data_IF_008238662845
#
_entry.id   IF_008238662845
#
_cell.length_a   1.000
_cell.length_b   1.000
_cell.length_c   1.000
_cell.angle_alpha   90.00
_cell.angle_beta   90.00
_cell.angle_gamma   90.00
#
_symmetry.space_group_name_H-M   'P 1'
#
loop_
_entity.id
_entity.type
_entity.pdbx_description
1 polymer ?
#
# COMPACT_ATOMS: atom_id res chain seq x y z
N UNK A 1 -15.06 14.49 -11.44
CA UNK A 1 -15.33 15.34 -10.05
C UNK A 1 -16.19 14.70 -9.75
N UNK A 2 -16.18 14.28 -8.72
CA UNK A 2 -17.57 13.46 -7.64
C UNK A 2 -18.31 15.28 -6.84
N UNK A 3 -19.32 15.74 -7.42
CA UNK A 3 -19.50 17.08 -6.39
C UNK A 3 -19.11 16.59 -5.24
N UNK A 4 -19.33 17.40 -4.17
CA UNK A 4 -18.57 17.31 -2.82
C UNK A 4 -20.17 17.71 -1.97
N UNK A 5 -21.79 17.29 -2.72
CA UNK A 5 -22.15 17.21 -2.30
C UNK A 5 -22.86 16.05 -2.20
N UNK A 6 -22.75 15.05 -3.18
CA UNK A 6 -22.93 13.74 -3.58
C UNK A 6 -22.24 12.75 -2.21
N UNK A 7 -21.28 13.49 -1.77
CA UNK A 7 -20.23 12.53 -1.01
C UNK A 7 -20.85 12.56 0.21
N UNK A 8 -21.11 14.03 0.48
CA UNK A 8 -21.73 14.30 2.58
C UNK A 8 -23.12 13.63 1.98
N UNK A 9 -24.31 13.36 1.44
CA UNK A 9 -25.26 12.28 1.35
C UNK A 9 -24.79 10.89 1.53
N UNK A 10 -23.99 10.64 0.63
CA UNK A 10 -23.15 8.88 1.17
C UNK A 10 -23.12 8.76 2.52
N UNK A 11 -21.56 10.08 2.94
CA UNK A 11 -21.25 10.05 4.42
C UNK A 11 -22.78 9.56 5.16
N UNK A 12 -23.31 11.14 5.20
CA UNK A 12 -24.35 11.17 6.32
C UNK A 12 -24.82 9.51 6.82
N UNK A 13 -26.16 8.81 5.03
CA UNK A 13 -26.20 7.83 4.95
C UNK A 13 -25.35 6.30 6.08
N UNK A 14 -24.18 6.01 5.69
CA UNK A 14 -23.05 5.34 6.45
C UNK A 14 -23.37 5.71 8.19
N UNK A 15 -23.19 6.89 8.24
CA UNK A 15 -23.01 7.52 9.60
C UNK A 15 -24.02 6.98 10.33
N UNK A 16 -25.17 7.29 10.07
CA UNK A 16 -26.91 6.93 10.38
C UNK A 16 -26.68 5.37 10.05
N UNK A 17 -26.22 5.03 9.33
CA UNK A 17 -26.73 3.29 9.58
C UNK A 17 -25.87 2.56 10.74
N UNK A 18 -24.44 3.54 10.86
CA UNK A 18 -23.42 2.90 12.04
C UNK A 18 -24.44 2.90 13.54
N UNK A 19 -24.85 4.03 13.04
CA UNK A 19 -25.51 4.25 14.27
C UNK A 19 -26.44 3.87 14.83
N UNK A 20 -27.31 3.61 14.43
CA UNK A 20 -28.28 2.37 14.32
C UNK A 20 -27.91 0.98 14.30
N UNK A 21 -26.76 0.70 13.81
CA UNK A 21 -26.57 -0.69 14.03
C UNK A 21 -25.74 -1.14 15.26
N UNK A 22 -24.57 -0.09 15.05
CA UNK A 22 -23.03 -0.43 15.72
C UNK A 22 -23.14 0.41 17.46
N UNK A 23 -23.57 1.37 17.41
CA UNK A 23 -23.64 2.33 18.61
C UNK A 23 -24.56 1.49 19.73
N UNK A 24 -24.19 1.65 21.01
CA UNK A 24 -24.50 0.71 22.03
C UNK A 24 -24.56 1.72 23.10
N UNK A 25 -25.56 2.06 23.32
CA UNK A 25 -25.51 3.03 24.78
C UNK A 25 -25.85 2.27 26.41
N UNK A 26 -25.10 2.65 26.74
CA UNK A 26 -25.29 1.80 28.16
C UNK A 26 -24.67 2.61 29.42
N UNK A 27 -25.25 2.77 30.44
CA UNK A 27 -24.94 3.02 31.96
C UNK A 27 -25.61 4.83 31.91
N UNK A 28 -26.91 5.03 31.24
CA UNK A 28 -26.86 6.49 31.22
C UNK A 28 -26.13 7.12 29.98
N UNK A 29 -24.96 6.74 29.39
CA UNK A 29 -24.84 7.53 27.85
C UNK A 29 -26.14 7.46 26.46
N UNK A 30 -25.51 8.08 26.25
CA UNK A 30 -26.55 8.03 24.56
C UNK A 30 -25.61 9.53 23.66
N UNK A 31 -26.56 8.84 22.35
CA UNK A 31 -25.62 9.00 21.16
C UNK A 31 -25.30 10.34 20.95
N UNK A 32 -26.08 11.62 21.75
CA UNK A 32 -25.39 13.24 21.74
C UNK A 32 -24.15 13.26 22.05
N UNK A 33 -23.28 12.13 22.69
CA UNK A 33 -22.17 12.33 23.05
C UNK A 33 -21.07 12.40 22.11
N UNK A 34 -21.67 11.80 20.86
CA UNK A 34 -20.88 11.55 20.11
C UNK A 34 -20.44 13.07 19.54
N UNK A 35 -20.68 14.29 19.65
CA UNK A 35 -20.53 15.15 19.89
C UNK A 35 -19.20 15.89 20.50
N UNK A 36 -18.73 15.08 21.06
CA UNK A 36 -17.74 15.05 22.07
C UNK A 36 -16.21 14.51 21.01
N UNK A 37 -15.29 15.60 20.97
CA UNK A 37 -14.48 15.68 19.87
C UNK A 37 -14.01 13.90 20.26
N UNK A 38 -13.43 13.69 20.92
CA UNK A 38 -12.66 12.49 21.16
C UNK A 38 -13.63 10.94 20.91
N UNK A 39 -15.10 11.55 21.23
CA UNK A 39 -15.64 10.57 20.85
C UNK A 39 -15.79 10.10 19.55
N UNK A 40 -16.45 11.14 18.59
CA UNK A 40 -16.50 11.58 17.55
C UNK A 40 -15.13 10.97 16.51
N UNK A 41 -14.10 11.23 16.63
CA UNK A 41 -13.27 10.67 16.29
C UNK A 41 -12.37 9.13 16.74
N UNK A 42 -13.28 8.28 17.73
CA UNK A 42 -13.02 7.07 17.90
C UNK A 42 -14.53 6.54 16.48
N UNK A 43 -15.41 7.04 16.64
CA UNK A 43 -16.69 6.66 15.78
C UNK A 43 -15.76 6.71 14.13
N UNK A 44 -15.24 7.92 13.90
CA UNK A 44 -14.97 7.86 12.57
C UNK A 44 -13.61 6.85 12.43
N UNK A 45 -12.90 6.40 13.50
CA UNK A 45 -12.01 5.54 13.02
C UNK A 45 -12.47 4.14 12.93
N UNK A 46 -13.67 3.92 13.60
CA UNK A 46 -14.68 2.25 13.68
C UNK A 46 -15.12 2.34 12.19
N UNK A 47 -15.77 3.29 11.92
CA UNK A 47 -16.69 3.76 10.65
C UNK A 47 -15.68 3.24 9.43
N UNK A 48 -14.61 3.96 9.46
CA UNK A 48 -13.36 3.75 8.44
C UNK A 48 -12.92 2.85 8.51
N UNK A 49 -12.56 2.43 9.31
CA UNK A 49 -12.11 0.26 9.64
C UNK A 49 -13.47 -0.36 8.85
N UNK A 50 -14.60 0.19 9.63
CA UNK A 50 -15.48 -0.88 8.70
C UNK A 50 -15.74 -1.03 7.45
N UNK A 51 -15.63 0.79 7.03
CA UNK A 51 -15.51 0.28 5.12
C UNK A 51 -14.39 -0.66 4.46
N UNK A 52 -13.17 0.05 5.07
CA UNK A 52 -11.74 -0.69 4.60
C UNK A 52 -11.93 -2.53 4.56
N UNK A 53 -12.24 -2.92 5.89
CA UNK A 53 -12.60 -4.07 6.15
C UNK A 53 -13.75 -4.77 4.92
N UNK A 54 -14.94 -4.00 4.59
CA UNK A 54 -15.57 -4.24 3.57
C UNK A 54 -15.52 -4.77 2.35
N UNK A 55 -14.09 -3.55 1.51
CA UNK A 55 -13.48 -3.42 1.01
C UNK A 55 -12.40 -4.61 0.44
N UNK A 56 -12.36 -4.91 1.66
CA UNK A 56 -11.13 -6.39 1.93
C UNK A 56 -11.97 -7.68 1.31
N UNK A 57 -13.09 -7.73 1.72
CA UNK A 57 -14.06 -8.84 1.53
C UNK A 57 -13.81 -9.34 0.53
N UNK A 58 -13.60 -10.29 -0.69
CA UNK A 58 -12.97 -10.66 -1.92
C UNK A 58 -13.04 -10.14 -2.99
N UNK A 59 -12.17 -8.48 -2.54
CA UNK A 59 -11.83 -7.69 -4.26
C UNK A 59 -10.35 -7.59 -3.45
N UNK A 60 -9.28 -7.82 -4.58
CA UNK A 60 -7.95 -6.80 -3.69
C UNK A 60 -8.07 -5.31 -3.64
N UNK A 61 -8.00 -4.97 -2.99
CA UNK A 61 -7.73 -3.30 -2.53
C UNK A 61 -7.05 -2.54 -3.86
N UNK A 62 -8.04 -1.74 -5.20
CA UNK A 62 -7.28 -1.30 -5.71
C UNK A 62 -6.72 -0.21 -5.11
N UNK A 63 -5.53 0.07 -5.75
CA UNK A 63 -4.63 1.26 -5.25
C UNK A 63 -6.04 2.30 -5.58
N UNK A 64 -5.40 3.59 -5.00
CA UNK A 64 -6.37 4.83 -5.50
C UNK A 64 -5.46 5.14 -6.29
N UNK A 65 -4.93 4.97 -7.62
CA UNK A 65 -4.63 6.11 -8.70
C UNK A 65 -4.28 7.53 -8.28
N UNK A 66 -3.46 8.08 -8.29
CA UNK A 66 -3.70 9.37 -8.32
C UNK A 66 -4.43 9.84 -9.93
N UNK A 67 -5.14 10.58 -10.11
CA UNK A 67 -5.90 11.07 -11.31
C UNK A 67 -5.25 11.81 -11.87
N UNK A 68 -4.36 12.89 -11.55
CA UNK A 68 -3.60 13.34 -12.32
C UNK A 68 -2.18 12.37 -13.04
N UNK A 69 -1.77 11.47 -11.86
CA UNK A 69 -0.86 10.28 -12.82
C UNK A 69 -0.82 9.28 -12.26
N UNK A 70 -2.08 8.49 -13.14
CA UNK A 70 -2.57 7.04 -12.96
C UNK A 70 -1.33 6.05 -12.80
N UNK A 71 -0.63 5.91 -13.71
CA UNK A 71 0.49 5.15 -14.23
C UNK A 71 1.78 5.59 -13.85
N UNK A 72 2.41 4.36 -13.18
CA UNK A 72 3.92 4.59 -13.38
C UNK A 72 4.54 3.85 -14.26
N UNK A 73 5.87 4.22 -15.24
CA UNK A 73 6.58 3.45 -16.21
C UNK A 73 8.25 3.20 -15.73
N UNK A 74 9.11 2.05 -15.86
CA UNK A 74 10.17 1.74 -15.82
C UNK A 74 10.85 2.56 -17.10
N UNK A 75 9.92 3.21 -18.63
CA UNK A 75 10.46 3.78 -19.46
C UNK A 75 11.15 4.66 -19.42
N UNK A 76 10.86 5.70 -18.32
CA UNK A 76 11.83 6.62 -17.93
C UNK A 76 12.88 6.61 -17.09
N UNK A 77 13.37 5.59 -16.66
CA UNK A 77 13.92 5.44 -15.29
C UNK A 77 15.17 5.27 -15.66
N UNK A 78 16.50 6.26 -15.57
CA UNK A 78 17.59 6.81 -15.92
C UNK A 78 18.08 6.80 -15.02
N UNK A 79 19.41 6.79 -14.37
CA UNK A 79 19.95 7.52 -13.32
C UNK A 79 21.81 7.11 -13.47
N UNK A 80 22.39 7.93 -12.61
CA UNK A 80 24.36 7.77 -12.76
C UNK A 80 24.34 7.44 -11.34
N UNK A 81 25.06 6.55 -10.70
CA UNK A 81 25.62 5.81 -9.36
C UNK A 81 26.93 5.84 -9.50
N UNK A 82 27.40 6.62 -7.98
CA UNK A 82 29.03 5.59 -7.56
C UNK A 82 28.91 4.74 -6.72
N UNK A 83 27.68 4.33 -6.78
CA UNK A 83 27.45 2.93 -5.61
C UNK A 83 28.09 1.34 -6.65
N UNK A 84 29.11 0.99 -5.78
CA UNK A 84 29.28 -0.35 -6.17
C UNK A 84 28.84 -1.67 -6.06
N UNK A 85 28.03 -1.60 -5.29
CA UNK A 85 26.92 -2.79 -4.56
C UNK A 85 25.65 -2.37 -5.60
N UNK A 86 25.99 -3.37 -6.67
CA UNK A 86 24.55 -3.61 -7.82
C UNK A 86 24.41 -4.60 -8.35
N UNK A 87 23.64 -5.38 -8.31
CA UNK A 87 23.07 -6.26 -9.28
C UNK A 87 22.92 -6.44 -10.79
N UNK A 88 23.55 -6.98 -11.60
CA UNK A 88 23.34 -7.33 -13.24
C UNK A 88 21.94 -7.74 -13.43
N UNK A 89 20.54 -7.53 -13.91
CA UNK A 89 19.37 -8.07 -13.79
C UNK A 89 19.04 -8.47 -15.79
N UNK A 90 18.62 -9.71 -15.29
CA UNK A 90 18.27 -10.53 -16.75
C UNK A 90 17.28 -9.45 -17.13
N UNK A 91 17.04 -9.30 -18.50
CA UNK A 91 16.95 -8.22 -19.22
C UNK A 91 15.33 -8.91 -19.80
N UNK A 92 15.33 -9.78 -19.24
CA UNK A 92 13.83 -11.10 -19.71
C UNK A 92 12.37 -10.75 -18.49
N UNK A 93 13.82 -10.19 -17.25
CA UNK A 93 12.91 -10.13 -15.82
C UNK A 93 12.70 -8.55 -15.57
N UNK A 94 13.72 -7.83 -16.57
CA UNK A 94 13.82 -6.04 -15.74
C UNK A 94 14.29 -5.30 -16.55
N UNK A 95 13.25 -4.33 -16.44
CA UNK A 95 13.90 -3.62 -17.88
C UNK A 95 15.08 -2.59 -17.71
N UNK A 96 15.17 -2.55 -16.42
CA UNK A 96 16.50 -1.88 -15.88
C UNK A 96 17.55 -2.84 -15.50
N UNK A 97 18.64 -2.37 -16.41
CA UNK A 97 20.19 -3.39 -16.78
C UNK A 97 21.05 -3.20 -15.12
N UNK A 98 20.87 -2.18 -14.53
CA UNK A 98 20.71 -2.87 -12.65
C UNK A 98 20.09 -2.17 -12.03
N UNK A 99 20.06 -2.92 -10.53
CA UNK A 99 19.84 -2.37 -9.70
C UNK A 99 20.54 -2.29 -8.79
N UNK A 100 20.57 -1.15 -7.49
CA UNK A 100 21.29 -0.39 -6.66
C UNK A 100 21.16 -1.33 -5.73
N UNK A 101 22.09 -2.14 -4.81
CA UNK A 101 21.83 -2.50 -3.79
C UNK A 101 21.79 -2.05 -2.46
N UNK A 102 20.68 -1.88 -1.21
CA UNK A 102 21.01 -1.43 -0.15
C UNK A 102 21.93 -2.47 1.12
N UNK A 103 21.47 -3.89 0.42
CA UNK A 103 21.86 -4.82 1.47
C UNK A 103 22.04 -6.47 0.65
N UNK A 104 22.62 -6.92 1.35
CA UNK A 104 22.85 -8.37 0.84
C UNK A 104 21.41 -8.90 0.82
N UNK A 105 21.06 -8.83 1.65
CA UNK A 105 19.38 -9.52 1.69
C UNK A 105 18.48 -9.11 0.13
N UNK A 106 19.06 -8.04 -0.28
CA UNK A 106 18.32 -7.53 -1.51
C UNK A 106 19.01 -7.98 -2.55
N UNK A 107 20.16 -8.27 -2.28
CA UNK A 107 21.21 -9.34 -3.65
C UNK A 107 20.22 -10.42 -3.55
N UNK A 108 20.10 -11.46 -2.79
CA UNK A 108 19.59 -12.99 -2.65
C UNK A 108 18.50 -12.79 -2.97
N UNK A 109 17.56 -11.75 -2.94
CA UNK A 109 16.15 -11.12 -3.46
C UNK A 109 15.78 -11.03 -4.82
N UNK A 110 17.05 -10.69 -5.58
CA UNK A 110 17.33 -10.64 -6.68
C UNK A 110 16.96 -11.51 -7.70
N UNK A 111 18.26 -12.27 -6.90
CA UNK A 111 18.97 -13.63 -7.62
C UNK A 111 17.66 -14.88 -7.50
N UNK A 112 16.42 -14.43 -6.18
CA UNK A 112 15.69 -15.30 -6.36
C UNK A 112 14.36 -14.96 -6.92
N UNK A 113 14.20 -13.67 -7.47
CA UNK A 113 13.31 -13.47 -7.97
C UNK A 113 13.56 -13.63 -9.38
N UNK A 114 15.03 -13.67 -10.19
CA UNK A 114 15.02 -14.08 -11.71
C UNK A 114 14.99 -15.44 -11.86
N UNK A 115 15.04 -16.59 -10.15
CA UNK A 115 15.22 -18.07 -10.57
C UNK A 115 13.56 -18.74 -10.86
N UNK A 116 12.59 -17.77 -9.78
CA UNK A 116 11.55 -18.17 -10.06
C UNK A 116 10.62 -17.99 -10.65
N UNK A 117 10.04 -18.95 -11.66
CA UNK A 117 9.21 -19.47 -12.72
C UNK A 117 7.85 -18.69 -12.42
N UNK A 118 7.30 -18.25 -11.29
CA UNK A 118 5.89 -17.07 -11.55
C UNK A 118 6.13 -15.90 -11.69
N UNK A 119 7.60 -15.36 -11.15
CA UNK A 119 7.96 -14.27 -11.53
C UNK A 119 8.29 -13.67 -12.89
N UNK A 120 7.31 -12.84 -13.70
CA UNK A 120 7.20 -12.49 -14.96
C UNK A 120 8.16 -11.29 -15.57
N UNK A 121 8.39 -10.36 -14.16
CA UNK A 121 9.06 -9.05 -14.14
C UNK A 121 9.14 -8.28 -12.94
N UNK A 122 10.43 -7.94 -12.67
CA UNK A 122 10.45 -7.26 -11.35
C UNK A 122 11.19 -5.83 -11.36
N UNK A 123 10.93 -4.65 -10.81
CA UNK A 123 11.59 -3.67 -10.21
C UNK A 123 11.90 -3.19 -8.86
N UNK A 124 13.05 -3.01 -8.80
CA UNK A 124 13.62 -2.03 -7.77
C UNK A 124 12.79 -0.22 -7.55
N UNK A 125 12.25 0.09 -7.05
CA UNK A 125 11.74 1.61 -6.42
C UNK A 125 12.64 2.61 -6.39
N UNK A 126 13.77 2.29 -7.55
CA UNK A 126 14.68 3.23 -7.44
C UNK A 126 14.66 4.27 -8.70
N UNK A 127 14.64 6.03 -8.03
CA UNK A 127 13.84 7.02 -9.05
C UNK A 127 12.80 6.31 -10.04
N UNK A 128 11.85 5.04 -9.21
CA UNK A 128 10.87 5.24 -10.04
C UNK A 128 9.69 6.03 -9.40
N UNK A 129 10.09 6.26 -8.39
CA UNK A 129 8.77 7.29 -7.20
C UNK A 129 7.96 6.62 -6.61
N UNK A 130 7.57 5.57 -7.05
CA UNK A 130 6.41 5.00 -6.36
C UNK A 130 6.20 5.37 -5.04
N UNK A 131 5.40 6.25 -4.36
CA UNK A 131 4.87 6.32 -3.02
C UNK A 131 3.20 5.51 -2.70
N UNK A 132 3.49 5.35 -1.81
CA UNK A 132 2.02 4.43 -1.05
C UNK A 132 1.72 5.75 -0.01
N UNK A 133 0.57 6.28 -0.23
CA UNK A 133 -0.06 6.98 1.01
C UNK A 133 -0.60 6.03 2.04
N UNK A 134 -0.56 6.79 3.40
CA UNK A 134 -0.94 6.11 4.63
C UNK A 134 -1.37 6.52 5.65
N UNK A 135 -2.09 5.92 6.51
CA UNK A 135 -2.59 7.21 7.30
C UNK A 135 -1.95 6.40 8.74
N UNK A 136 -1.01 7.24 9.82
CA UNK A 136 -0.80 6.81 10.50
C UNK A 136 -0.88 7.56 11.97
N UNK A 137 -2.18 7.62 12.50
CA UNK A 137 -3.00 8.71 13.11
C UNK A 137 -3.60 9.44 12.52
N UNK A 138 -3.45 11.19 13.19
CA UNK A 138 -4.01 11.94 12.36
C UNK A 138 -3.09 12.09 11.08
N UNK A 139 -2.21 11.86 10.92
CA UNK A 139 -1.21 12.04 9.67
C UNK A 139 -1.04 11.53 8.94
N UNK A 140 -1.43 11.71 7.28
CA UNK A 140 -0.85 11.23 6.42
C UNK A 140 0.41 11.30 6.04
N UNK A 141 1.12 9.91 5.52
CA UNK A 141 2.46 9.75 5.53
C UNK A 141 2.55 8.75 4.43
N UNK A 142 4.13 8.88 3.69
CA UNK A 142 4.04 8.39 2.47
C UNK A 142 5.31 7.31 2.80
N UNK A 143 5.10 6.03 2.19
CA UNK A 143 5.62 4.78 1.99
C UNK A 143 6.22 4.61 0.63
N UNK A 144 7.60 3.98 0.33
CA UNK A 144 8.52 4.06 -0.63
C UNK A 144 8.44 2.80 -0.62
N UNK A 145 7.90 1.49 -1.10
CA UNK A 145 8.06 0.34 -0.98
C UNK A 145 9.26 0.07 -1.49
N UNK A 146 10.28 -1.06 -1.59
CA UNK A 146 11.89 -1.40 -2.97
C UNK A 146 11.61 -2.03 -3.34
N UNK A 147 10.58 -2.91 -3.78
CA UNK A 147 10.37 -3.64 -4.90
C UNK A 147 9.03 -4.32 -5.42
N UNK A 148 8.86 -3.74 -6.78
CA UNK A 148 7.79 -4.45 -7.32
C UNK A 148 7.72 -5.51 -8.17
N UNK A 149 6.58 -6.32 -8.10
CA UNK A 149 6.51 -7.56 -8.99
C UNK A 149 5.93 -7.98 -10.34
N UNK A 150 5.72 -8.46 -10.85
CA UNK A 150 4.72 -9.12 -11.67
C UNK A 150 4.85 -10.22 -11.42
N UNK A 151 4.05 -11.39 -10.92
CA UNK A 151 4.00 -12.50 -11.03
C UNK A 151 2.46 -13.33 -11.47
N UNK A 152 2.68 -14.27 -11.61
CA UNK A 152 2.09 -14.96 -12.77
C UNK A 152 1.21 -16.05 -11.19
N UNK A 153 0.26 -15.65 -11.52
CA UNK A 153 -0.86 -16.59 -9.98
C UNK A 153 -1.87 -17.19 -10.46
N UNK A 154 -1.92 -18.38 -11.59
CA UNK A 154 -2.28 -18.28 -12.25
C UNK A 154 -3.77 -18.06 -12.59
N UNK A 155 -4.07 -16.82 -12.87
CA UNK A 155 -5.23 -16.32 -13.49
C UNK A 155 -5.07 -16.20 -14.60
N UNK A 156 -3.72 -16.14 -15.12
CA UNK A 156 -3.67 -15.99 -16.91
C UNK A 156 -2.89 -15.12 -17.10
N UNK A 157 -2.56 -14.85 -18.08
CA UNK A 157 -1.65 -13.43 -18.56
C UNK A 157 -1.82 -12.16 -18.72
N UNK A 158 -3.20 -12.02 -18.55
CA UNK A 158 -4.03 -10.30 -19.10
C UNK A 158 -4.01 -10.19 -17.68
N UNK A 159 -4.07 -11.01 -16.51
CA UNK A 159 -4.17 -10.74 -15.17
C UNK A 159 -3.31 -10.96 -14.28
N UNK A 160 -1.99 -10.81 -14.51
CA UNK A 160 -0.58 -10.77 -13.51
C UNK A 160 -0.75 -10.08 -12.08
N UNK A 161 -0.78 -10.32 -10.93
CA UNK A 161 -1.00 -10.52 -9.84
C UNK A 161 0.52 -8.78 -9.81
N UNK A 162 0.32 -7.64 -9.69
CA UNK A 162 1.45 -6.73 -9.18
C UNK A 162 1.42 -6.70 -7.38
N UNK A 163 2.48 -7.34 -6.68
CA UNK A 163 2.59 -8.01 -5.32
C UNK A 163 4.07 -6.54 -5.43
N UNK A 164 4.17 -5.60 -4.66
CA UNK A 164 4.87 -4.60 -3.56
C UNK A 164 5.58 -5.07 -2.23
N UNK A 165 6.74 -5.23 -2.67
CA UNK A 165 7.50 -5.99 -1.56
C UNK A 165 8.37 -4.48 -0.88
N UNK A 166 8.79 -4.60 0.79
CA UNK A 166 9.76 -4.51 1.41
C UNK A 166 10.55 -5.89 2.19
N UNK A 167 11.96 -5.40 1.56
CA UNK A 167 12.93 -6.35 2.40
C UNK A 167 13.68 -5.41 4.06
N UNK A 168 13.30 -6.30 4.39
CA UNK A 168 13.72 -5.68 5.77
C UNK A 168 14.91 -6.42 6.11
N UNK A 169 16.09 -6.06 6.27
CA UNK A 169 17.32 -6.28 7.12
C UNK A 169 17.06 -7.04 8.38
N UNK A 170 18.03 -7.65 8.72
CA UNK A 170 17.72 -8.66 10.16
C UNK A 170 18.26 -7.42 10.90
N UNK A 171 17.01 -6.78 11.43
CA UNK A 171 17.22 -5.79 12.78
C UNK A 171 17.37 -6.36 14.14
N UNK A 172 18.52 -6.43 14.61
CA UNK A 172 18.94 -7.21 15.65
C UNK A 172 17.85 -6.55 16.83
N UNK A 173 17.47 -6.95 18.29
CA UNK A 173 17.12 -6.70 19.09
C UNK A 173 16.10 -5.71 19.40
N UNK A 174 16.11 -4.28 18.70
CA UNK A 174 15.40 -3.73 18.83
C UNK A 174 14.03 -3.19 17.58
N UNK A 175 13.56 -4.33 16.78
CA UNK A 175 12.71 -4.86 16.07
C UNK A 175 11.15 -5.31 16.98
N UNK A 176 11.64 -5.53 18.52
CA UNK A 176 10.91 -6.02 19.29
C UNK A 176 9.47 -4.66 20.08
N UNK A 177 10.11 -3.61 19.59
CA UNK A 177 9.88 -2.72 20.32
C UNK A 177 8.78 -1.55 19.41
N UNK A 178 8.49 -2.20 18.24
CA UNK A 178 8.22 -1.09 17.22
C UNK A 178 6.91 -2.02 16.55
N UNK A 179 6.01 -2.73 17.53
CA UNK A 179 4.85 -3.81 17.20
C UNK A 179 3.57 -2.80 18.14
#
# INVERSE_FOLDING_TARGET
>A
ETPKYSLFYALKRIAKEWMGKCLVCTGGTFPAQLLYPELADIACERITAAITRKLIGDRPVKALMDSYNPTGSTQHVSFKTSRKERWETDERSCHINWVILDSESEEEFCRVAESHPRVKAYVKNHNLGLEVPYRYGPEMRKYSPDFIFLIDDDRGDDDLLHLVVEIKGYSGEDAKEKK
#
